data_IF_888162440177
#
_entry.id   IF_888162440177
#
_cell.length_a   1.000
_cell.length_b   1.000
_cell.length_c   1.000
_cell.angle_alpha   90.00
_cell.angle_beta   90.00
_cell.angle_gamma   90.00
#
_symmetry.space_group_name_H-M   'P 1'
#
loop_
_entity.id
_entity.type
_entity.pdbx_description
1 polymer ?
#
# COMPACT_ATOMS: atom_id res chain seq x y z
N UNK A 1 -28.87 -5.69 9.09
CA UNK A 1 -27.66 -6.72 8.36
C UNK A 1 -28.96 -7.51 7.77
N UNK A 2 -29.37 -6.68 6.22
CA UNK A 2 -30.40 -7.26 5.59
C UNK A 2 -30.11 -6.62 4.32
N UNK A 3 -28.88 -7.55 3.77
CA UNK A 3 -28.54 -6.86 2.35
C UNK A 3 -28.02 -8.12 1.90
N UNK A 4 -27.08 -8.90 1.42
CA UNK A 4 -27.11 -10.11 0.89
C UNK A 4 -27.87 -10.73 0.17
N UNK A 5 -28.77 -11.18 0.30
CA UNK A 5 -30.14 -11.80 -0.46
C UNK A 5 -30.64 -10.60 -1.09
N UNK A 6 -30.41 -9.33 -1.50
CA UNK A 6 -31.36 -8.81 -2.77
C UNK A 6 -29.89 -8.69 -3.74
N UNK A 7 -28.83 -8.61 -3.52
CA UNK A 7 -28.03 -8.79 -4.25
C UNK A 7 -27.46 -9.96 -5.07
N UNK A 8 -28.03 -11.31 -4.32
CA UNK A 8 -28.01 -12.73 -5.22
C UNK A 8 -29.35 -12.86 -6.07
N UNK A 9 -30.23 -12.53 -5.34
CA UNK A 9 -31.52 -12.44 -6.02
C UNK A 9 -31.21 -11.33 -7.59
N UNK A 10 -30.66 -10.43 -7.04
CA UNK A 10 -30.50 -9.37 -8.54
C UNK A 10 -29.74 -10.57 -9.53
N UNK A 11 -28.52 -10.95 -9.21
CA UNK A 11 -27.88 -11.77 -10.18
C UNK A 11 -28.25 -13.13 -10.60
N UNK A 12 -29.03 -13.45 -9.91
CA UNK A 12 -30.27 -14.70 -10.89
C UNK A 12 -31.08 -14.25 -11.06
N UNK A 13 -32.27 -13.09 -11.20
CA UNK A 13 -32.60 -12.26 -12.08
C UNK A 13 -32.44 -11.87 -13.45
N UNK A 14 -30.97 -11.46 -13.28
CA UNK A 14 -30.23 -11.38 -14.47
C UNK A 14 -29.43 -12.30 -15.13
N UNK A 15 -29.48 -13.64 -14.36
CA UNK A 15 -28.70 -14.81 -14.94
C UNK A 15 -30.40 -15.11 -16.11
N UNK A 16 -31.07 -14.90 -15.27
CA UNK A 16 -32.91 -15.46 -15.31
C UNK A 16 -32.88 -14.67 -16.85
N UNK A 17 -32.81 -13.29 -17.13
CA UNK A 17 -33.32 -12.76 -18.13
C UNK A 17 -32.10 -12.68 -19.29
N UNK A 18 -30.95 -13.02 -18.92
CA UNK A 18 -29.94 -13.27 -20.31
C UNK A 18 -29.86 -14.69 -20.73
N UNK A 19 -30.62 -15.46 -20.21
CA UNK A 19 -31.07 -17.27 -21.00
C UNK A 19 -32.39 -17.24 -21.51
N UNK A 20 -32.98 -16.40 -22.34
CA UNK A 20 -34.25 -16.25 -23.07
C UNK A 20 -33.88 -16.10 -24.17
N UNK A 21 -33.17 -16.38 -25.13
CA UNK A 21 -32.62 -16.50 -26.68
C UNK A 21 -32.09 -17.67 -27.32
N UNK A 22 -32.78 -18.73 -26.58
CA UNK A 22 -32.23 -20.10 -27.35
C UNK A 22 -33.37 -20.24 -28.72
N UNK A 23 -32.46 -19.91 -29.50
CA UNK A 23 -33.74 -20.05 -30.86
C UNK A 23 -33.86 -21.50 -30.72
N UNK A 24 -35.25 -21.80 -30.99
CA UNK A 24 -35.44 -23.15 -31.08
C UNK A 24 -35.37 -23.92 -32.48
N UNK A 25 -33.97 -24.27 -32.65
CA UNK A 25 -33.68 -24.77 -33.68
C UNK A 25 -34.39 -25.74 -33.59
N UNK A 26 -35.93 -25.59 -34.68
CA UNK A 26 -36.33 -26.79 -34.96
C UNK A 26 -35.17 -27.44 -36.09
N UNK A 27 -34.85 -29.05 -35.65
CA UNK A 27 -34.06 -29.72 -36.39
C UNK A 27 -35.41 -30.41 -36.72
N UNK A 28 -35.28 -29.98 -38.05
CA UNK A 28 -36.43 -30.07 -39.20
C UNK A 28 -36.43 -29.74 -40.60
N UNK A 29 -35.52 -29.51 -41.13
CA UNK A 29 -34.97 -28.29 -42.06
C UNK A 29 -36.72 -28.51 -43.13
N UNK A 30 -36.68 -27.62 -43.75
CA UNK A 30 -38.04 -27.36 -44.97
C UNK A 30 -37.47 -28.35 -46.43
N UNK A 31 -37.00 -29.51 -46.11
CA UNK A 31 -37.30 -30.25 -47.14
C UNK A 31 -38.54 -31.38 -46.77
N UNK A 32 -39.10 -31.08 -48.35
CA UNK A 32 -40.59 -31.66 -48.21
C UNK A 32 -40.13 -33.11 -48.48
N UNK A 33 -41.49 -34.13 -48.56
CA UNK A 33 -40.60 -35.34 -48.99
C UNK A 33 -40.98 -35.89 -50.91
N UNK A 34 -39.88 -36.36 -51.00
CA UNK A 34 -40.09 -36.63 -52.77
C UNK A 34 -39.78 -38.23 -52.51
N UNK A 35 -40.26 -38.53 -54.25
CA UNK A 35 -40.31 -40.19 -54.09
C UNK A 35 -39.30 -40.58 -54.75
N UNK A 36 -38.21 -40.01 -55.16
CA UNK A 36 -37.17 -40.14 -55.73
C UNK A 36 -36.09 -40.31 -54.82
N UNK A 37 -34.94 -41.56 -54.04
CA UNK A 37 -34.21 -41.54 -53.51
C UNK A 37 -32.12 -41.11 -53.78
N UNK A 38 -31.85 -40.26 -53.36
CA UNK A 38 -30.81 -39.90 -53.63
C UNK A 38 -29.79 -41.30 -53.74
N UNK A 39 -28.53 -41.27 -54.51
CA UNK A 39 -28.24 -42.48 -54.19
C UNK A 39 -27.18 -42.89 -52.72
N UNK A 40 -26.57 -41.66 -52.03
CA UNK A 40 -26.48 -41.84 -51.18
C UNK A 40 -27.20 -42.10 -49.75
N UNK A 41 -28.78 -42.37 -50.09
CA UNK A 41 -29.18 -42.36 -49.10
C UNK A 41 -29.93 -44.01 -49.53
N UNK A 42 -29.60 -44.46 -50.43
CA UNK A 42 -30.23 -46.33 -50.71
C UNK A 42 -29.85 -47.37 -50.10
N UNK A 43 -28.32 -46.81 -48.81
CA UNK A 43 -28.47 -48.05 -48.02
C UNK A 43 -29.25 -48.23 -46.70
N UNK A 44 -30.55 -47.05 -46.81
CA UNK A 44 -31.81 -47.08 -45.80
C UNK A 44 -31.08 -46.35 -44.96
N UNK A 45 -31.62 -45.89 -43.80
CA UNK A 45 -31.35 -44.83 -42.57
C UNK A 45 -30.27 -45.80 -41.60
N UNK A 46 -29.31 -45.20 -41.63
CA UNK A 46 -27.65 -45.73 -41.31
C UNK A 46 -27.93 -44.77 -39.35
N UNK A 47 -29.23 -44.01 -39.07
CA UNK A 47 -29.05 -43.52 -37.46
C UNK A 47 -30.39 -43.98 -36.93
N UNK A 48 -30.28 -43.98 -35.43
CA UNK A 48 -31.74 -43.89 -34.94
C UNK A 48 -32.34 -42.63 -34.51
N UNK A 49 -33.79 -42.71 -34.11
CA UNK A 49 -34.25 -41.78 -34.41
C UNK A 49 -33.99 -40.84 -33.18
N UNK A 50 -33.30 -41.55 -31.60
CA UNK A 50 -33.43 -41.00 -30.63
C UNK A 50 -31.62 -40.53 -30.89
N UNK A 51 -30.93 -40.30 -31.87
CA UNK A 51 -29.67 -40.17 -32.24
C UNK A 51 -29.62 -38.67 -32.79
N UNK A 52 -30.89 -37.96 -33.06
CA UNK A 52 -31.27 -37.23 -34.14
C UNK A 52 -32.47 -36.06 -33.35
N UNK A 53 -33.14 -36.75 -32.54
CA UNK A 53 -34.61 -36.42 -31.78
C UNK A 53 -33.94 -35.69 -29.96
N UNK A 54 -34.09 -34.60 -29.62
CA UNK A 54 -33.87 -34.04 -28.61
C UNK A 54 -34.18 -34.94 -27.00
N UNK A 55 -34.25 -35.24 -26.38
CA UNK A 55 -34.92 -35.70 -24.87
C UNK A 55 -35.74 -35.42 -24.50
N UNK A 56 -36.66 -35.86 -23.82
CA UNK A 56 -38.02 -35.84 -23.40
C UNK A 56 -37.88 -34.33 -22.39
N UNK A 57 -38.73 -33.37 -22.45
CA UNK A 57 -38.84 -31.72 -22.52
C UNK A 57 -38.51 -31.86 -20.70
N UNK A 58 -39.53 -32.50 -20.24
CA UNK A 58 -39.98 -32.80 -18.70
C UNK A 58 -38.92 -34.27 -17.75
N UNK A 59 -39.06 -35.32 -18.73
CA UNK A 59 -38.36 -36.47 -17.86
C UNK A 59 -36.96 -36.85 -18.84
N UNK A 60 -36.13 -35.85 -18.77
CA UNK A 60 -34.70 -36.24 -19.15
C UNK A 60 -33.99 -37.24 -18.51
N UNK A 61 -33.02 -37.42 -19.22
CA UNK A 61 -32.13 -38.40 -18.36
C UNK A 61 -31.58 -37.96 -16.69
N UNK A 62 -31.45 -36.59 -17.05
CA UNK A 62 -30.70 -36.02 -15.95
C UNK A 62 -31.53 -35.81 -14.60
N UNK A 63 -32.41 -35.05 -14.91
CA UNK A 63 -33.89 -34.84 -13.71
C UNK A 63 -34.17 -36.57 -13.52
N UNK A 64 -34.18 -37.57 -14.34
CA UNK A 64 -34.35 -39.33 -13.98
C UNK A 64 -33.41 -39.40 -12.93
N UNK A 65 -32.38 -39.21 -12.82
CA UNK A 65 -30.83 -39.47 -12.82
C UNK A 65 -30.12 -39.01 -11.23
N UNK A 66 -30.75 -37.60 -11.52
CA UNK A 66 -30.97 -36.54 -10.00
C UNK A 66 -31.53 -37.43 -8.83
N UNK A 67 -33.19 -37.73 -9.63
CA UNK A 67 -34.28 -37.85 -8.40
C UNK A 67 -33.38 -39.68 -7.75
N UNK A 68 -33.02 -40.22 -9.05
CA UNK A 68 -32.49 -42.38 -8.62
C UNK A 68 -31.20 -41.27 -7.67
N UNK A 69 -30.28 -40.77 -7.59
CA UNK A 69 -29.55 -40.09 -6.69
C UNK A 69 -29.87 -39.61 -5.93
N UNK A 70 -30.91 -38.82 -5.58
CA UNK A 70 -31.60 -38.34 -4.10
C UNK A 70 -31.48 -39.19 -3.29
N UNK A 71 -32.43 -40.51 -2.47
CA UNK A 71 -31.87 -40.98 -1.61
C UNK A 71 -30.54 -40.77 -1.00
N UNK A 72 -29.33 -41.48 -2.00
CA UNK A 72 -27.92 -41.40 -1.29
C UNK A 72 -27.43 -40.50 -1.12
N UNK A 73 -27.76 -38.92 -1.60
CA UNK A 73 -27.26 -37.73 -1.36
C UNK A 73 -27.73 -37.18 -0.13
N UNK A 74 -29.10 -37.21 0.02
CA UNK A 74 -30.07 -37.19 1.55
C UNK A 74 -29.37 -37.94 2.30
N UNK A 75 -28.80 -39.01 2.58
CA UNK A 75 -28.28 -39.81 3.43
C UNK A 75 -27.03 -39.32 3.57
N UNK A 76 -26.01 -39.08 2.45
CA UNK A 76 -24.89 -38.62 3.01
C UNK A 76 -24.55 -37.18 3.37
N UNK A 77 -25.69 -36.32 2.83
CA UNK A 77 -26.03 -34.56 3.74
C UNK A 77 -26.31 -35.26 5.28
N UNK A 78 -27.00 -35.80 5.44
CA UNK A 78 -27.49 -36.04 6.78
C UNK A 78 -26.68 -36.69 7.75
N UNK A 79 -25.44 -37.09 7.00
CA UNK A 79 -24.90 -38.33 7.70
C UNK A 79 -23.87 -36.93 8.34
N UNK A 80 -23.42 -36.43 7.24
CA UNK A 80 -22.36 -34.97 7.32
C UNK A 80 -23.01 -34.66 8.46
N UNK A 81 -24.25 -33.75 8.15
CA UNK A 81 -24.70 -32.63 8.76
C UNK A 81 -25.24 -33.16 10.80
N UNK A 82 -25.64 -34.41 11.16
CA UNK A 82 -25.48 -35.23 11.80
C UNK A 82 -23.87 -35.54 12.28
N UNK A 83 -22.80 -35.79 11.47
CA UNK A 83 -21.02 -35.79 12.32
C UNK A 83 -20.61 -34.76 12.55
N UNK A 84 -21.24 -33.17 12.15
CA UNK A 84 -21.27 -32.03 12.54
C UNK A 84 -21.79 -31.55 13.73
N UNK A 85 -22.83 -31.77 13.87
CA UNK A 85 -23.62 -31.91 15.11
C UNK A 85 -22.84 -32.48 16.48
N UNK A 86 -22.65 -33.61 15.64
CA UNK A 86 -22.08 -34.33 17.17
C UNK A 86 -20.97 -33.89 17.61
N UNK A 87 -20.28 -33.52 16.52
CA UNK A 87 -18.60 -32.94 17.10
C UNK A 87 -18.69 -31.74 17.28
N UNK A 88 -19.91 -30.99 17.14
CA UNK A 88 -19.80 -29.25 17.83
C UNK A 88 -20.78 -29.45 19.22
N UNK A 89 -21.65 -30.17 19.19
CA UNK A 89 -22.20 -30.46 20.69
C UNK A 89 -20.67 -31.55 21.26
N UNK A 90 -19.94 -32.14 21.21
CA UNK A 90 -18.98 -32.58 22.23
C UNK A 90 -17.57 -31.93 22.42
N UNK A 91 -17.72 -30.68 22.19
CA UNK A 91 -16.84 -29.48 21.68
C UNK A 91 -18.12 -28.40 23.07
N UNK A 92 -19.33 -28.17 22.69
CA UNK A 92 -19.88 -27.73 23.44
C UNK A 92 -20.30 -28.35 24.87
N UNK A 93 -20.61 -29.18 24.85
CA UNK A 93 -21.40 -29.62 26.25
C UNK A 93 -20.68 -29.43 27.04
N UNK A 94 -18.98 -29.82 27.21
CA UNK A 94 -18.25 -29.91 28.61
C UNK A 94 -17.82 -28.38 28.84
N UNK A 95 -17.75 -27.45 27.49
CA UNK A 95 -17.67 -26.26 27.80
C UNK A 95 -19.07 -25.33 28.41
N UNK A 96 -19.94 -26.29 27.88
CA UNK A 96 -21.45 -25.58 28.56
C UNK A 96 -21.57 -25.82 30.15
N UNK A 97 -21.08 -26.87 30.43
CA UNK A 97 -21.28 -27.58 31.63
C UNK A 97 -19.94 -26.99 32.82
N UNK A 98 -19.29 -26.81 32.52
CA UNK A 98 -17.72 -25.72 33.06
C UNK A 98 -18.54 -24.45 33.36
N UNK A 99 -18.79 -23.39 32.19
CA UNK A 99 -19.46 -22.35 32.77
C UNK A 99 -20.81 -22.28 33.79
N UNK A 100 -21.17 -23.14 33.23
CA UNK A 100 -22.70 -23.31 34.46
C UNK A 100 -22.57 -23.92 35.89
N UNK A 101 -21.61 -24.44 35.64
CA UNK A 101 -20.54 -24.88 36.82
C UNK A 101 -20.28 -23.69 38.00
N UNK A 102 -19.39 -22.82 37.11
CA UNK A 102 -18.66 -21.36 37.65
C UNK A 102 -19.46 -20.50 37.91
N UNK A 103 -20.55 -20.57 36.89
CA UNK A 103 -21.56 -19.50 36.99
C UNK A 103 -22.53 -19.40 36.71
N UNK A 104 -23.46 -19.84 37.68
CA UNK A 104 -25.00 -20.97 37.24
C UNK A 104 -26.37 -19.45 37.39
N UNK A 105 -25.72 -18.76 37.84
CA UNK A 105 -27.15 -17.26 37.54
C UNK A 105 -26.61 -16.75 35.88
N UNK A 106 -27.55 -15.84 35.40
CA UNK A 106 -27.24 -14.98 34.21
C UNK A 106 -26.35 -14.22 34.75
N UNK A 107 -26.12 -13.20 35.88
CA UNK A 107 -25.94 -11.84 36.22
C UNK A 107 -24.33 -12.67 36.16
N UNK A 108 -23.98 -13.98 37.17
CA UNK A 108 -22.42 -14.29 36.75
C UNK A 108 -21.72 -14.03 35.11
N UNK A 109 -22.70 -14.76 34.53
CA UNK A 109 -22.28 -15.11 33.11
C UNK A 109 -21.99 -13.52 32.83
N UNK A 110 -22.71 -12.95 32.89
CA UNK A 110 -22.70 -11.47 32.37
C UNK A 110 -21.30 -10.84 32.77
N UNK A 111 -20.81 -10.73 34.25
CA UNK A 111 -19.72 -10.03 34.60
C UNK A 111 -18.44 -11.24 34.05
N UNK A 112 -18.68 -12.49 33.66
CA UNK A 112 -17.55 -13.26 33.17
C UNK A 112 -17.14 -13.09 31.67
N UNK A 113 -18.62 -12.78 31.15
CA UNK A 113 -18.06 -12.37 29.97
C UNK A 113 -17.31 -10.47 29.44
N UNK A 114 -17.71 -10.10 30.39
CA UNK A 114 -17.54 -8.39 30.34
C UNK A 114 -15.74 -8.90 30.59
N UNK A 115 -15.88 -9.44 31.79
CA UNK A 115 -14.43 -9.77 32.02
C UNK A 115 -13.43 -10.60 31.67
N UNK A 116 -14.01 -11.15 30.65
CA UNK A 116 -13.30 -11.88 29.47
C UNK A 116 -13.22 -10.93 28.03
N UNK A 117 -13.56 -10.11 27.67
CA UNK A 117 -13.85 -9.01 26.76
C UNK A 117 -12.78 -7.33 27.46
N UNK A 118 -13.12 -7.53 28.80
CA UNK A 118 -11.98 -6.52 29.05
C UNK A 118 -9.80 -7.18 29.16
N UNK A 119 -10.43 -8.23 30.00
CA UNK A 119 -8.98 -8.77 29.65
C UNK A 119 -8.48 -8.97 27.89
N UNK A 120 -9.35 -9.73 27.20
CA UNK A 120 -8.80 -9.76 25.80
C UNK A 120 -8.45 -7.86 25.08
N UNK A 121 -8.78 -7.22 25.16
CA UNK A 121 -9.11 -5.61 25.17
C UNK A 121 -7.81 -5.52 25.55
N UNK A 122 -7.12 -5.73 27.06
CA UNK A 122 -6.44 -5.55 27.72
C UNK A 122 -4.67 -5.91 27.20
N UNK A 123 -5.08 -7.01 26.71
CA UNK A 123 -4.14 -8.17 26.00
C UNK A 123 -3.70 -7.43 24.73
N UNK A 124 -4.70 -6.65 23.79
CA UNK A 124 -4.84 -6.71 22.27
C UNK A 124 -3.99 -5.69 22.82
N UNK A 125 -4.13 -4.19 23.54
CA UNK A 125 -3.54 -2.68 24.01
C UNK A 125 -2.14 -3.39 24.70
N UNK A 126 -1.97 -4.20 24.86
CA UNK A 126 -0.47 -3.92 25.17
C UNK A 126 0.46 -4.65 24.45
N UNK A 127 0.20 -5.53 23.62
CA UNK A 127 1.00 -5.76 22.14
C UNK A 127 0.47 -4.93 21.57
N UNK A 128 -0.32 -4.06 21.20
CA UNK A 128 -0.52 -3.09 20.23
C UNK A 128 0.21 -1.72 20.88
N UNK A 129 0.68 -1.74 22.38
CA UNK A 129 1.84 -0.22 22.38
C UNK A 129 3.43 -1.06 22.52
N UNK A 130 3.23 -2.45 22.31
CA UNK A 130 4.53 -3.07 22.15
C UNK A 130 4.88 -2.77 20.24
N UNK A 131 3.98 -2.89 19.90
CA UNK A 131 4.27 -2.83 18.24
C UNK A 131 4.71 -1.16 17.80
N UNK A 132 3.63 -0.42 18.28
CA UNK A 132 3.43 1.10 18.53
C UNK A 132 4.84 1.78 18.90
N UNK A 133 5.83 1.12 19.89
CA UNK A 133 6.88 1.54 20.25
C UNK A 133 7.95 0.95 19.22
N UNK A 134 8.05 0.12 18.43
CA UNK A 134 8.55 -0.24 17.51
C UNK A 134 8.77 0.33 16.52
N UNK A 135 7.62 1.16 16.01
CA UNK A 135 6.71 1.78 15.05
C UNK A 135 7.55 3.53 15.51
N UNK A 136 7.40 3.76 16.05
CA UNK A 136 7.76 5.18 17.04
C UNK A 136 9.51 5.05 16.84
N UNK A 137 9.82 4.31 17.50
CA UNK A 137 11.19 4.16 17.30
C UNK A 137 11.75 4.02 15.40
N UNK A 138 10.84 3.33 14.91
CA UNK A 138 11.59 3.78 13.48
C UNK A 138 11.49 5.14 12.59
N UNK A 139 9.88 5.76 13.23
CA UNK A 139 10.10 6.67 13.04
C UNK A 139 11.21 7.58 13.42
N UNK A 140 11.43 7.72 14.62
CA UNK A 140 12.66 8.44 15.26
C UNK A 140 14.05 8.54 14.53
N UNK A 141 14.07 7.27 14.00
CA UNK A 141 15.23 6.68 12.89
C UNK A 141 15.10 7.61 11.35
N UNK A 142 13.99 7.64 11.44
CA UNK A 142 13.55 8.34 9.80
C UNK A 142 13.47 9.26 9.84
N UNK A 143 13.45 10.09 11.63
CA UNK A 143 13.55 11.96 11.68
C UNK A 143 14.87 12.01 11.62
N UNK A 144 16.04 11.20 12.60
CA UNK A 144 17.36 11.42 12.53
C UNK A 144 17.88 11.54 11.06
N UNK A 145 17.64 10.36 10.07
CA UNK A 145 18.53 10.69 8.78
C UNK A 145 17.47 11.52 8.26
N UNK A 146 16.60 12.20 7.93
CA UNK A 146 15.95 13.54 7.80
C UNK A 146 16.78 14.78 8.44
N UNK A 147 17.05 14.74 9.59
CA UNK A 147 17.99 15.98 10.23
C UNK A 147 19.43 15.78 9.52
N UNK A 148 20.24 14.56 9.65
CA UNK A 148 21.38 14.73 9.00
C UNK A 148 21.18 15.23 7.54
N UNK A 149 20.69 14.80 6.96
CA UNK A 149 19.92 15.37 5.48
C UNK A 149 19.77 16.70 5.50
N UNK A 150 19.56 17.23 6.79
CA UNK A 150 19.29 19.00 6.49
C UNK A 150 20.21 19.10 6.97
N UNK A 151 21.50 19.29 7.86
CA UNK A 151 22.49 19.40 8.25
C UNK A 151 23.77 19.69 6.65
N UNK A 152 23.62 18.72 5.99
CA UNK A 152 24.17 18.67 4.82
C UNK A 152 23.41 19.58 3.64
N UNK A 153 21.74 20.34 4.28
CA UNK A 153 21.85 21.24 3.49
C UNK A 153 20.26 20.32 2.09
N UNK A 154 20.16 19.07 1.75
CA UNK A 154 19.72 18.48 0.97
C UNK A 154 18.12 19.15 1.00
N UNK A 155 17.28 19.24 2.28
CA UNK A 155 16.17 20.03 1.78
C UNK A 155 16.38 21.30 1.53
N UNK A 156 17.28 22.30 1.15
CA UNK A 156 17.67 23.94 0.73
C UNK A 156 17.45 23.78 -0.39
N UNK A 157 16.58 25.08 -0.81
CA UNK A 157 16.69 25.24 -2.80
C UNK A 157 17.20 25.87 -2.92
N UNK A 158 17.78 25.96 -4.50
CA UNK A 158 18.79 26.81 -5.09
C UNK A 158 19.13 27.83 -5.16
N UNK A 159 18.16 28.52 -4.41
CA UNK A 159 18.56 29.98 -3.81
C UNK A 159 19.02 30.36 -2.43
N UNK A 160 18.28 29.58 -1.68
CA UNK A 160 19.28 29.42 -0.51
C UNK A 160 20.11 28.89 -0.37
N UNK A 161 21.08 28.11 -0.88
CA UNK A 161 22.55 27.44 -0.65
C UNK A 161 23.21 28.27 -2.09
N UNK A 162 22.48 29.04 -2.75
CA UNK A 162 23.59 30.44 -3.45
C UNK A 162 23.57 31.22 -2.23
N UNK A 163 22.55 31.53 -1.86
CA UNK A 163 22.87 32.65 -0.79
C UNK A 163 23.63 32.93 0.37
N UNK A 164 23.68 31.46 1.06
CA UNK A 164 24.11 31.00 2.28
C UNK A 164 25.94 31.02 1.47
N UNK A 165 26.12 30.56 0.53
CA UNK A 165 27.68 30.30 -0.22
C UNK A 165 28.22 32.14 -0.23
N UNK A 166 27.48 32.87 -1.11
CA UNK A 166 27.71 34.32 -0.86
C UNK A 166 27.53 35.08 0.22
N UNK A 167 26.91 34.47 1.61
CA UNK A 167 27.24 35.06 3.04
C UNK A 167 28.55 34.44 3.52
N UNK A 168 29.05 33.37 3.20
CA UNK A 168 30.20 32.98 3.81
C UNK A 168 31.37 33.20 3.09
N UNK A 169 31.37 33.58 1.88
CA UNK A 169 32.44 34.11 1.06
C UNK A 169 32.25 35.44 1.62
N UNK A 170 31.73 35.96 1.74
CA UNK A 170 31.27 37.72 2.55
C UNK A 170 32.07 37.94 3.21
N UNK A 171 31.94 36.85 4.67
CA UNK A 171 32.09 36.45 5.54
C UNK A 171 33.94 36.65 5.88
N UNK A 172 34.39 35.50 4.84
CA UNK A 172 35.64 34.94 4.53
C UNK A 172 36.48 36.39 4.07
N UNK A 173 35.68 37.46 2.92
CA UNK A 173 36.39 38.44 2.52
C UNK A 173 37.04 39.20 3.67
N UNK A 174 35.70 39.67 4.56
CA UNK A 174 35.63 40.52 5.54
C UNK A 174 37.02 40.23 6.49
N UNK A 175 36.74 38.70 6.97
CA UNK A 175 38.28 38.65 7.55
C UNK A 175 39.15 38.61 7.37
N UNK A 176 39.63 38.09 6.01
CA UNK A 176 40.96 38.46 4.95
C UNK A 176 41.07 40.66 4.79
N UNK A 177 40.30 40.45 4.60
CA UNK A 177 40.72 42.15 4.26
C UNK A 177 40.73 42.78 6.29
N UNK A 178 39.85 42.43 6.95
CA UNK A 178 40.12 42.67 8.58
C UNK A 178 41.58 42.72 8.75
N UNK A 179 42.19 41.10 8.76
CA UNK A 179 43.59 40.48 9.14
C UNK A 179 44.73 41.13 8.00
N UNK A 180 44.24 41.77 6.77
CA UNK A 180 45.25 42.23 6.08
C UNK A 180 45.36 43.63 6.69
N UNK A 181 44.01 44.73 6.97
CA UNK A 181 44.25 45.82 7.48
C UNK A 181 45.56 45.64 9.13
N UNK A 182 45.33 44.78 9.59
CA UNK A 182 46.27 44.10 11.13
C UNK A 182 47.44 44.31 10.55
N UNK A 183 47.55 43.28 9.65
CA UNK A 183 48.71 42.68 9.54
C UNK A 183 49.75 44.35 9.07
N UNK A 184 49.10 44.90 8.05
CA UNK A 184 49.42 45.97 7.35
C UNK A 184 49.80 46.87 8.80
N UNK A 185 49.02 47.51 9.38
CA UNK A 185 49.88 48.37 10.70
C UNK A 185 50.62 48.12 11.25
N UNK A 186 50.77 46.49 11.74
CA UNK A 186 51.70 46.05 12.70
C UNK A 186 52.90 45.92 11.98
N UNK A 187 53.08 45.66 10.48
CA UNK A 187 54.50 45.69 9.87
C UNK A 187 55.28 46.96 9.39
N UNK A 188 53.63 48.02 9.77
CA UNK A 188 54.35 49.42 9.16
C UNK A 188 55.23 50.28 10.48
N UNK A 189 54.29 49.74 11.61
CA UNK A 189 54.81 50.01 12.79
C UNK A 189 56.27 49.55 13.58
N UNK A 190 56.32 48.44 12.86
CA UNK A 190 57.76 47.79 13.06
C UNK A 190 58.67 47.48 12.07
N UNK A 191 58.20 48.28 11.06
CA UNK A 191 59.49 48.97 9.74
C UNK A 191 60.12 47.21 9.42
N UNK A 192 59.19 46.49 9.36
CA UNK A 192 59.95 44.78 9.38
C UNK A 192 58.91 43.79 8.35
N UNK A 193 58.98 43.95 7.28
CA UNK A 193 58.49 42.74 6.36
C UNK A 193 58.40 41.03 7.29
N UNK A 194 59.02 40.42 7.74
CA UNK A 194 58.99 39.46 8.34
C UNK A 194 57.52 39.14 9.52
N UNK A 195 57.24 40.40 9.62
CA UNK A 195 55.75 40.72 10.99
C UNK A 195 54.78 40.85 9.72
N UNK A 196 54.93 40.83 8.94
CA UNK A 196 54.00 40.36 7.34
C UNK A 196 53.65 39.10 7.14
N UNK A 197 54.55 38.47 6.91
CA UNK A 197 54.95 36.87 7.01
C UNK A 197 54.55 36.29 7.69
N UNK A 198 54.91 36.97 9.20
CA UNK A 198 54.09 35.74 10.54
C UNK A 198 52.56 35.85 10.07
N UNK A 199 51.70 36.74 10.22
CA UNK A 199 50.46 37.22 9.78
C UNK A 199 49.96 36.45 8.69
N UNK A 200 50.37 35.49 7.76
CA UNK A 200 49.69 34.76 6.94
C UNK A 200 50.23 33.07 7.35
N UNK A 201 50.71 33.18 8.68
CA UNK A 201 50.37 31.88 9.58
C UNK A 201 48.58 31.36 9.71
N UNK A 202 48.16 30.11 9.53
CA UNK A 202 46.79 29.67 9.88
C UNK A 202 46.56 30.04 11.76
N UNK A 203 47.73 30.14 12.26
CA UNK A 203 47.24 30.24 13.21
C UNK A 203 46.95 31.94 13.94
N UNK A 204 47.30 32.68 13.18
CA UNK A 204 47.06 34.03 13.53
C UNK A 204 45.59 35.02 12.74
N UNK A 205 45.27 33.91 11.26
CA UNK A 205 44.34 34.21 10.96
C UNK A 205 42.95 33.68 11.85
N UNK A 206 43.34 33.38 12.99
CA UNK A 206 41.62 32.76 13.73
C UNK A 206 41.91 33.28 14.81
N UNK A 207 41.61 35.02 14.73
CA UNK A 207 41.23 35.37 16.14
C UNK A 207 39.23 34.95 16.03
N UNK A 208 39.04 33.78 16.77
CA UNK A 208 37.86 34.04 17.35
C UNK A 208 37.23 35.00 18.53
N UNK A 209 36.16 35.81 18.27
CA UNK A 209 35.78 37.02 18.76
C UNK A 209 35.29 35.83 20.19
N UNK A 210 36.00 35.75 21.10
CA UNK A 210 35.59 35.71 22.37
C UNK A 210 34.72 35.56 23.17
N UNK A 211 33.33 34.34 22.61
CA UNK A 211 32.27 34.34 23.69
C UNK A 211 33.29 33.32 24.68
N UNK A 212 33.28 33.03 25.94
CA UNK A 212 33.78 32.39 26.81
C UNK A 212 33.03 31.14 27.17
N UNK A 213 33.50 30.06 26.50
CA UNK A 213 33.34 28.98 26.63
C UNK A 213 33.67 27.77 25.89
N UNK A 214 34.93 27.58 26.24
CA UNK A 214 36.01 26.37 25.34
C UNK A 214 37.38 26.33 26.27
N UNK A 215 37.37 25.28 26.96
CA UNK A 215 38.75 25.22 27.34
C UNK A 215 40.02 25.02 26.61
N UNK A 216 41.70 25.13 26.91
CA UNK A 216 42.50 25.60 26.29
C UNK A 216 43.11 24.52 25.65
N UNK A 217 42.69 23.28 24.78
CA UNK A 217 43.19 22.53 24.32
C UNK A 217 41.84 22.67 22.43
N UNK A 218 41.47 23.96 22.50
CA UNK A 218 40.39 24.11 21.34
C UNK A 218 41.70 24.65 19.87
N UNK A 219 42.27 23.75 19.09
CA UNK A 219 43.12 23.80 18.38
C UNK A 219 42.01 24.51 17.31
N UNK A 220 42.10 25.66 16.60
CA UNK A 220 41.19 26.66 15.94
C UNK A 220 41.00 25.74 14.68
N UNK A 221 39.54 24.79 14.52
CA UNK A 221 39.42 23.96 13.78
C UNK A 221 39.42 24.74 12.12
N UNK A 222 40.26 23.82 11.36
CA UNK A 222 40.30 24.74 10.15
C UNK A 222 39.19 24.85 9.30
N UNK A 223 39.46 25.90 8.36
CA UNK A 223 38.27 26.38 7.67
C UNK A 223 37.36 24.83 7.17
N UNK A 224 36.51 24.67 7.69
CA UNK A 224 36.06 23.52 6.44
C UNK A 224 36.16 23.94 5.14
N UNK A 225 36.78 23.06 4.18
CA UNK A 225 36.22 23.54 2.60
C UNK A 225 35.46 23.67 2.00
N UNK A 226 34.77 24.46 1.99
CA UNK A 226 33.37 24.82 0.73
C UNK A 226 33.15 23.42 -0.07
N UNK A 227 32.05 22.32 -0.36
CA UNK A 227 32.13 21.60 -1.18
C UNK A 227 31.81 22.59 -2.22
N UNK A 228 32.49 21.96 -3.55
CA UNK A 228 32.33 22.09 -4.96
C UNK A 228 31.33 22.30 -5.00
N UNK A 229 30.52 20.74 -5.14
CA UNK A 229 29.11 20.91 -5.63
C UNK A 229 28.22 20.53 -4.60
N UNK A 230 26.86 20.79 -4.69
CA UNK A 230 25.80 20.27 -3.31
C UNK A 230 25.00 19.70 -4.03
N UNK A 231 24.40 18.05 -4.06
CA UNK A 231 23.20 17.74 -4.18
C UNK A 231 21.68 17.92 -3.29
N UNK A 232 20.59 18.16 -3.66
CA UNK A 232 19.50 18.55 -3.31
C UNK A 232 18.36 17.37 -3.53
N UNK A 233 17.07 17.95 -2.51
CA UNK A 233 15.85 16.79 -2.95
C UNK A 233 15.49 17.53 -4.46
N UNK A 234 15.39 18.88 -4.66
CA UNK A 234 14.86 19.65 -5.98
C UNK A 234 15.49 19.18 -7.27
N UNK A 235 16.73 18.31 -7.08
CA UNK A 235 16.97 17.69 -7.95
C UNK A 235 17.09 15.94 -8.92
N UNK A 236 16.08 15.99 -8.21
CA UNK A 236 15.20 14.52 -7.87
C UNK A 236 14.62 14.42 -9.27
N UNK A 237 14.47 13.61 -10.41
CA UNK A 237 13.06 13.96 -11.23
C UNK A 237 12.13 13.32 -10.64
N UNK A 238 10.89 13.96 -10.66
CA UNK A 238 9.66 13.30 -10.33
C UNK A 238 8.60 14.10 -11.54
N UNK A 239 7.84 12.84 -11.73
CA UNK A 239 6.50 12.88 -12.51
C UNK A 239 5.86 11.91 -13.15
N UNK A 240 4.90 11.44 -13.50
CA UNK A 240 4.61 10.45 -13.95
C UNK A 240 4.20 10.56 -15.41
N UNK A 241 4.80 11.42 -16.13
CA UNK A 241 4.71 11.46 -17.47
C UNK A 241 6.27 12.89 -17.56
N UNK A 242 6.82 12.50 -16.65
CA UNK A 242 7.94 13.20 -16.69
C UNK A 242 9.42 12.15 -17.61
N UNK A 243 9.78 12.35 -18.54
CA UNK A 243 10.81 11.63 -19.44
C UNK A 243 12.12 11.11 -18.89
N UNK A 244 12.55 12.30 -17.72
CA UNK A 244 13.73 12.19 -16.77
C UNK A 244 13.70 10.89 -15.90
N UNK A 245 12.37 10.41 -15.46
CA UNK A 245 11.94 10.06 -14.63
C UNK A 245 11.77 8.09 -15.03
N UNK A 246 11.73 7.97 -16.11
CA UNK A 246 11.49 6.52 -17.16
C UNK A 246 12.60 6.38 -17.87
N UNK A 247 13.38 5.17 -17.67
CA UNK A 247 14.34 4.79 -18.49
C UNK A 247 13.86 3.23 -19.74
N UNK A 248 12.67 2.97 -18.91
CA UNK A 248 12.23 1.67 -19.85
C UNK A 248 10.84 1.72 -19.57
N UNK A 249 9.83 1.95 -20.59
CA UNK A 249 8.97 1.19 -20.10
C UNK A 249 8.24 0.09 -19.17
N UNK A 250 7.50 0.01 -18.33
CA UNK A 250 7.26 -0.63 -16.98
C UNK A 250 6.17 -1.47 -17.49
N UNK A 251 5.80 -2.92 -17.66
CA UNK A 251 4.97 -3.51 -18.06
C UNK A 251 3.49 -3.58 -17.58
N UNK A 252 2.53 -3.65 -18.18
CA UNK A 252 1.16 -3.37 -17.46
C UNK A 252 0.68 -4.34 -16.35
N UNK A 253 1.45 -5.89 -16.09
CA UNK A 253 1.24 -6.42 -15.25
C UNK A 253 2.25 -5.64 -13.55
N UNK A 254 2.81 -5.50 -13.66
CA UNK A 254 3.86 -4.49 -12.89
C UNK A 254 3.13 -3.31 -12.10
N UNK A 255 2.61 -2.54 -12.46
CA UNK A 255 1.47 -1.38 -12.58
C UNK A 255 0.88 -1.44 -11.39
N UNK A 256 0.99 -0.68 -10.14
CA UNK A 256 -0.42 -0.69 -9.24
C UNK A 256 -1.76 -0.35 -9.75
N UNK A 257 -2.78 -1.14 -9.53
CA UNK A 257 -3.96 -0.96 -10.11
C UNK A 257 -4.29 0.49 -8.74
N UNK A 258 -5.09 1.33 -10.00
CA UNK A 258 -5.71 2.51 -9.04
C UNK A 258 -6.88 1.99 -8.53
N UNK A 259 -7.39 2.04 -6.95
CA UNK A 259 -8.64 1.73 -6.52
C UNK A 259 -10.16 2.28 -7.49
N UNK A 260 -10.45 1.39 -8.07
CA UNK A 260 -11.97 1.54 -8.93
C UNK A 260 -12.87 1.80 -7.95
N UNK A 261 -13.44 3.27 -8.04
CA UNK A 261 -14.94 3.49 -6.69
C UNK A 261 -15.94 2.68 -7.68
N UNK A 262 -16.23 1.07 -7.27
CA UNK A 262 -17.40 0.11 -8.67
C UNK A 262 -18.72 1.45 -7.98
N UNK A 263 -19.33 1.76 -9.24
CA UNK A 263 -20.42 2.85 -9.56
C UNK A 263 -21.64 2.13 -8.39
N UNK A 264 -21.78 2.34 -7.22
CA UNK A 264 -22.79 2.10 -6.39
C UNK A 264 -23.65 3.27 -6.25
N UNK A 265 -24.67 3.72 -6.58
CA UNK A 265 -25.50 5.08 -7.14
C UNK A 265 -25.51 6.13 -6.33
N UNK A 266 -24.33 6.11 -5.31
CA UNK A 266 -24.10 7.11 -4.63
C UNK A 266 -22.53 8.14 -3.75
N UNK A 267 -21.51 7.10 -5.06
CA UNK A 267 -20.45 8.00 -4.77
C UNK A 267 -19.65 7.92 -6.19
N UNK A 268 -19.28 9.64 -6.63
CA UNK A 268 -18.58 9.17 -7.63
C UNK A 268 -17.55 9.96 -8.12
N UNK A 269 -16.84 9.04 -7.31
CA UNK A 269 -15.38 9.23 -7.39
C UNK A 269 -14.89 9.56 -8.95
N UNK A 270 -15.11 9.04 -9.84
CA UNK A 270 -14.60 9.10 -11.08
C UNK A 270 -14.36 9.96 -11.85
N UNK A 271 -15.06 11.47 -11.17
CA UNK A 271 -15.30 12.81 -11.93
C UNK A 271 -13.56 13.65 -11.80
N UNK A 272 -12.96 13.07 -10.53
CA UNK A 272 -11.85 14.14 -10.47
C UNK A 272 -10.88 13.05 -9.78
N UNK A 273 -9.51 13.09 -10.61
CA UNK A 273 -8.49 12.79 -10.41
C UNK A 273 -8.37 13.67 -9.16
N UNK A 274 -8.07 12.60 -7.89
CA UNK A 274 -7.45 13.27 -6.76
C UNK A 274 -5.71 12.90 -7.17
N UNK A 275 -5.16 14.00 -8.35
CA UNK A 275 -3.82 13.53 -8.85
C UNK A 275 -3.38 13.01 -7.43
N UNK A 276 -1.88 12.71 -8.06
CA UNK A 276 -0.70 11.58 -7.70
C UNK A 276 -0.38 12.60 -6.21
N UNK A 277 -0.13 12.68 -5.15
CA UNK A 277 0.26 13.00 -3.62
C UNK A 277 1.60 13.42 -3.80
N UNK A 278 1.69 14.82 -4.89
CA UNK A 278 3.23 14.65 -4.94
C UNK A 278 4.12 14.94 -2.77
N UNK A 279 5.67 14.84 -2.97
CA UNK A 279 5.80 15.40 -2.09
C UNK A 279 5.81 16.55 -1.43
N UNK A 280 4.81 17.28 -0.96
CA UNK A 280 4.62 18.60 -0.29
C UNK A 280 5.48 18.49 1.01
N UNK A 281 6.87 19.22 0.54
CA UNK A 281 7.82 19.98 1.14
C UNK A 281 6.99 20.56 2.33
N UNK A 282 6.02 19.60 3.38
CA UNK A 282 5.75 20.70 4.68
C UNK A 282 6.87 21.31 4.94
N UNK A 283 6.82 22.50 5.06
CA UNK A 283 7.65 23.39 5.72
C UNK A 283 7.29 22.59 7.44
N UNK A 284 8.55 22.28 7.75
CA UNK A 284 8.89 22.16 9.08
C UNK A 284 8.72 23.57 9.63
N UNK A 285 8.20 23.73 10.77
CA UNK A 285 8.16 25.00 11.57
C UNK A 285 9.46 25.36 11.98
#
# INVERSE_FOLDING_TARGET
MSGSGAAAAAAAAAAAAALRLSLRRLSGGAAKPKWTVERDQWSGAARRDKDHYGEHPTYNFFVLFLRGLRPAAEAAAADTARLLAAAAAAVWRPAQQLVLKHNPDLRHQLVALTSFFATSMFITGYFNDTYQKIVDLSSLVEHQAARDLEKEGFWRTAAQEKERRLLLLQQQQQRLESSWAAALAAATAAKDFNVLCAHLEPQTLNPKPSTEQDGPDANPKPLEPLPPSSWRFELMPYGADAPEAHTFPTPSHEMSLSPSPRTTFRATGATTSTGAKPYKTTRMP
#
